data_IF_015544014930
#
_entry.id   IF_015544014930
#
_cell.length_a   1.000
_cell.length_b   1.000
_cell.length_c   1.000
_cell.angle_alpha   90.00
_cell.angle_beta   90.00
_cell.angle_gamma   90.00
#
_symmetry.space_group_name_H-M   'P 1'
#
loop_
_entity.id
_entity.type
_entity.pdbx_description
1 polymer ?
#
# COMPACT_ATOMS: atom_id res chain seq x y z
N UNK A 1 -22.46 1.47 -20.83
CA UNK A 1 -21.93 0.14 -20.95
C UNK A 1 -21.83 -0.10 -19.60
N UNK A 2 -22.12 -0.95 -19.10
CA UNK A 2 -21.22 -1.67 -17.65
C UNK A 2 -19.81 -2.40 -17.49
N UNK A 3 -18.98 -1.05 -16.36
CA UNK A 3 -17.78 -1.98 -16.35
C UNK A 3 -17.84 -3.46 -15.88
N UNK A 4 -17.39 -4.06 -16.74
CA UNK A 4 -16.94 -5.56 -16.60
C UNK A 4 -16.87 -5.71 -14.45
N UNK A 5 -17.53 -7.20 -14.51
CA UNK A 5 -17.41 -8.30 -12.86
C UNK A 5 -15.85 -7.51 -12.64
N UNK A 6 -15.27 -7.60 -13.50
CA UNK A 6 -13.45 -7.35 -12.99
C UNK A 6 -12.85 -6.20 -12.41
N UNK A 7 -13.34 -4.94 -13.53
CA UNK A 7 -13.61 -3.78 -12.96
C UNK A 7 -14.08 -3.19 -11.76
N UNK A 8 -15.12 -3.64 -11.35
CA UNK A 8 -15.52 -3.63 -10.12
C UNK A 8 -14.99 -4.25 -8.97
N UNK A 9 -14.54 -5.73 -9.15
CA UNK A 9 -13.75 -6.33 -8.10
C UNK A 9 -12.38 -5.60 -7.65
N UNK A 10 -11.82 -5.09 -8.94
CA UNK A 10 -10.17 -3.84 -8.55
C UNK A 10 -10.77 -2.54 -7.57
N UNK A 11 -11.79 -2.38 -8.27
CA UNK A 11 -12.47 -1.17 -7.15
C UNK A 11 -12.70 -1.75 -5.67
N UNK A 12 -13.52 -2.44 -5.63
CA UNK A 12 -13.71 -2.59 -4.27
C UNK A 12 -12.55 -3.45 -3.80
N UNK A 13 -11.40 -4.32 -4.02
CA UNK A 13 -10.42 -4.48 -3.40
C UNK A 13 -9.60 -3.27 -3.51
N UNK A 14 -9.56 -2.08 -3.87
CA UNK A 14 -8.77 -0.79 -3.62
C UNK A 14 -9.40 -0.49 -2.42
N UNK A 15 -10.82 -0.01 -2.37
CA UNK A 15 -11.78 0.67 -1.49
C UNK A 15 -11.08 -0.34 -0.43
N UNK A 16 -11.15 -1.96 -0.42
CA UNK A 16 -10.94 -2.47 1.31
C UNK A 16 -9.30 -2.14 1.71
N UNK A 17 -8.69 -1.81 0.59
CA UNK A 17 -7.22 -1.31 1.66
C UNK A 17 -6.99 -0.35 1.31
N UNK A 18 -7.48 1.08 1.03
CA UNK A 18 -7.64 2.30 1.27
C UNK A 18 -8.29 2.40 2.67
N UNK A 19 -9.48 1.86 2.99
CA UNK A 19 -10.28 1.80 3.71
C UNK A 19 -9.45 1.18 5.17
N UNK A 20 -8.39 0.25 4.72
CA UNK A 20 -7.99 -0.42 6.04
C UNK A 20 -6.74 0.38 6.71
N UNK A 21 -6.02 1.20 5.23
CA UNK A 21 -4.40 1.73 5.58
C UNK A 21 -5.27 3.41 6.10
N UNK A 22 -6.46 3.38 5.96
CA UNK A 22 -6.63 4.94 6.10
C UNK A 22 -7.78 4.72 7.88
N UNK A 23 -8.10 3.22 8.81
CA UNK A 23 -8.27 3.17 9.74
C UNK A 23 -7.01 2.70 10.91
N UNK A 24 -6.09 2.25 9.92
CA UNK A 24 -4.49 1.61 10.38
C UNK A 24 -4.01 2.67 10.84
N UNK A 25 -4.01 4.01 10.17
CA UNK A 25 -3.13 5.29 10.63
C UNK A 25 -3.81 5.93 12.00
N UNK A 26 -4.73 6.15 12.01
CA UNK A 26 -5.28 6.99 14.01
C UNK A 26 -4.80 5.75 15.06
N UNK A 27 -4.66 4.61 14.80
CA UNK A 27 -4.50 3.66 15.64
C UNK A 27 -3.23 3.77 15.70
N UNK A 28 -2.74 3.26 15.06
CA UNK A 28 -0.92 3.24 15.42
C UNK A 28 -0.42 4.72 15.32
N UNK A 29 -1.14 6.26 15.26
CA UNK A 29 -1.42 7.55 15.95
C UNK A 29 -1.04 7.76 17.40
N UNK A 30 -2.39 7.60 17.74
CA UNK A 30 -2.70 7.19 18.86
C UNK A 30 -2.10 6.37 20.11
N UNK A 31 -1.38 5.09 19.67
CA UNK A 31 -0.73 4.31 20.07
C UNK A 31 0.50 5.25 20.30
N UNK A 32 0.92 5.75 19.59
CA UNK A 32 2.52 6.44 19.74
C UNK A 32 2.71 8.33 20.04
N UNK A 33 1.22 8.60 20.52
CA UNK A 33 1.40 9.63 20.74
C UNK A 33 1.62 10.08 21.77
N UNK A 34 2.30 9.54 23.02
CA UNK A 34 3.07 10.01 23.91
C UNK A 34 4.52 10.28 23.07
N UNK A 35 5.11 9.59 22.39
CA UNK A 35 6.47 9.55 21.58
C UNK A 35 6.58 10.72 20.53
N UNK A 36 5.66 11.26 20.09
CA UNK A 36 5.32 12.33 19.07
C UNK A 36 5.23 13.39 20.51
N UNK A 37 4.82 13.74 20.98
CA UNK A 37 4.49 14.76 21.88
C UNK A 37 5.98 14.74 22.70
N UNK A 38 6.61 13.87 22.81
CA UNK A 38 8.00 14.12 23.71
C UNK A 38 8.96 14.41 22.67
N UNK A 39 8.74 14.24 21.39
CA UNK A 39 9.79 14.18 20.30
C UNK A 39 10.77 13.53 20.89
N UNK A 40 10.89 12.41 21.24
CA UNK A 40 11.94 11.32 21.80
C UNK A 40 11.61 9.96 21.90
N UNK A 41 12.04 9.12 21.06
CA UNK A 41 11.87 7.79 21.20
C UNK A 41 12.47 6.93 21.41
N UNK A 42 13.82 7.42 22.17
CA UNK A 42 14.65 6.54 22.69
C UNK A 42 14.75 6.84 24.63
N UNK A 43 13.33 7.69 24.51
CA UNK A 43 12.80 7.55 26.12
C UNK A 43 12.53 7.15 26.66
N UNK A 44 12.78 6.53 28.28
CA UNK A 44 11.72 5.26 28.78
C UNK A 44 10.69 5.31 28.50
N UNK A 45 9.50 5.93 28.33
CA UNK A 45 8.24 5.90 27.83
C UNK A 45 7.68 5.16 26.48
N UNK A 46 8.81 5.50 25.74
CA UNK A 46 9.17 5.22 24.25
C UNK A 46 9.77 3.78 24.10
N UNK A 47 10.26 3.55 25.29
CA UNK A 47 10.83 2.04 24.87
C UNK A 47 10.08 1.34 25.41
N UNK A 48 9.24 1.63 26.88
CA UNK A 48 8.33 1.07 27.30
C UNK A 48 6.92 0.35 26.26
N UNK A 49 6.93 1.48 25.61
CA UNK A 49 5.63 1.26 25.19
C UNK A 49 5.87 0.32 23.90
N UNK A 50 7.28 0.23 23.22
CA UNK A 50 7.73 -0.43 22.26
C UNK A 50 7.49 -1.98 22.26
N UNK A 51 8.15 -2.51 23.99
CA UNK A 51 8.18 -3.78 24.31
C UNK A 51 6.47 -4.50 24.76
N UNK A 52 5.56 -3.16 24.58
CA UNK A 52 4.43 -3.56 24.89
C UNK A 52 3.50 -3.63 24.46
N UNK A 53 3.91 -3.03 22.71
CA UNK A 53 2.69 -2.82 21.99
C UNK A 53 2.49 -3.97 20.91
N UNK A 54 1.28 -4.28 20.88
CA UNK A 54 0.25 -5.66 20.35
C UNK A 54 1.01 -5.44 18.62
N UNK A 55 2.07 -5.78 18.12
CA UNK A 55 2.27 -5.95 16.87
C UNK A 55 1.53 -6.92 16.11
N UNK A 56 0.21 -7.57 16.31
CA UNK A 56 -0.68 -8.88 15.92
C UNK A 56 -1.44 -8.20 15.00
N UNK A 57 -1.83 -6.86 14.91
CA UNK A 57 -2.78 -5.87 13.79
C UNK A 57 -1.56 -5.43 13.12
N UNK A 58 -0.09 -4.85 12.68
CA UNK A 58 0.32 -4.52 12.41
C UNK A 58 0.83 -5.95 11.28
N UNK A 59 1.66 -6.67 11.83
CA UNK A 59 2.04 -8.01 11.40
C UNK A 59 0.97 -8.32 10.26
N UNK A 60 -0.56 -8.35 11.08
CA UNK A 60 -1.63 -9.38 10.18
C UNK A 60 -1.89 -8.22 9.12
N UNK A 61 -2.12 -7.13 9.14
CA UNK A 61 -1.75 -6.00 8.03
C UNK A 61 -0.88 -6.46 7.10
N UNK A 62 0.19 -6.63 7.13
CA UNK A 62 1.72 -6.86 6.46
C UNK A 62 1.23 -8.39 5.64
N UNK A 63 0.92 -9.31 6.60
CA UNK A 63 0.32 -10.48 6.29
C UNK A 63 -0.98 -10.42 5.19
N UNK A 64 -1.42 -10.07 5.06
CA UNK A 64 -2.33 -9.30 4.22
C UNK A 64 -2.33 -8.96 2.92
N UNK A 65 -1.07 -7.90 2.84
CA UNK A 65 -0.65 -7.30 2.14
C UNK A 65 0.04 -7.73 1.43
N UNK A 66 1.14 -8.77 1.99
CA UNK A 66 1.55 -9.98 0.83
C UNK A 66 0.41 -10.77 -0.10
N UNK A 67 -0.36 -11.26 0.70
CA UNK A 67 -1.24 -12.09 0.27
C UNK A 67 -1.63 -11.78 -1.48
N UNK A 68 -2.30 -10.04 -0.76
CA UNK A 68 -2.94 -9.56 -2.31
C UNK A 68 -1.48 -8.97 -2.76
N UNK A 69 -0.26 -8.94 -2.78
CA UNK A 69 0.67 -9.39 -3.48
C UNK A 69 0.65 -10.18 -4.19
N UNK A 70 0.38 -11.43 -3.80
CA UNK A 70 1.10 -12.58 -4.85
C UNK A 70 -0.41 -12.62 -5.36
N UNK A 71 -1.55 -12.25 -4.91
CA UNK A 71 -3.12 -12.28 -5.66
C UNK A 71 -2.53 -11.61 -6.95
N UNK A 72 -2.00 -9.87 -6.95
CA UNK A 72 -1.93 -9.45 -7.84
C UNK A 72 -0.78 -9.72 -8.79
N UNK A 73 0.07 -10.21 -8.45
CA UNK A 73 1.07 -10.85 -9.55
C UNK A 73 0.33 -11.98 -10.31
N UNK A 74 -0.48 -12.57 -9.93
CA UNK A 74 -0.59 -14.29 -10.20
C UNK A 74 -1.75 -13.36 -11.81
N UNK A 75 -2.43 -12.24 -11.25
CA UNK A 75 -3.80 -11.75 -12.20
C UNK A 75 -2.63 -10.63 -13.37
N UNK A 76 -1.39 -10.30 -12.92
CA UNK A 76 -0.71 -9.31 -13.61
C UNK A 76 -0.60 -10.07 -14.52
N UNK A 77 0.36 -11.39 -14.43
CA UNK A 77 0.34 -12.25 -15.55
C UNK A 77 -0.82 -12.68 -16.76
N UNK A 78 -1.81 -12.65 -16.38
CA UNK A 78 -3.09 -12.36 -17.20
C UNK A 78 -3.23 -11.36 -18.20
N UNK A 79 -2.48 -10.58 -18.38
CA UNK A 79 -2.32 -9.34 -19.09
C UNK A 79 -2.65 -7.69 -18.81
N UNK A 80 -3.25 -7.82 -16.96
CA UNK A 80 -3.72 -6.81 -16.41
C UNK A 80 -3.19 -6.03 -15.98
N UNK A 81 -2.35 -4.93 -16.43
CA UNK A 81 -1.29 -3.52 -16.21
C UNK A 81 -1.82 -2.83 -15.03
N UNK A 82 -3.06 -3.05 -14.34
CA UNK A 82 -3.20 -1.96 -13.45
C UNK A 82 -2.93 -2.67 -12.14
N UNK A 83 -2.96 -3.82 -11.95
CA UNK A 83 -2.43 -4.55 -11.21
C UNK A 83 -0.96 -5.00 -11.15
N UNK A 84 -0.54 -4.48 -12.01
CA UNK A 84 1.38 -4.34 -12.07
C UNK A 84 1.69 -3.40 -10.82
N UNK A 85 1.27 -2.12 -11.70
CA UNK A 85 1.42 -0.81 -10.96
C UNK A 85 0.85 -0.95 -9.45
N UNK A 86 0.10 -1.58 -9.07
CA UNK A 86 -0.05 -1.56 -7.36
C UNK A 86 0.64 -2.06 -7.05
N UNK A 87 1.38 -3.45 -7.23
CA UNK A 87 2.45 -3.40 -6.73
C UNK A 87 3.60 -2.87 -6.43
N UNK A 88 4.16 -1.69 -7.14
CA UNK A 88 5.10 -0.60 -7.00
C UNK A 88 5.30 -0.54 -5.23
N UNK A 89 3.88 0.56 -5.41
CA UNK A 89 4.27 1.14 -3.58
C UNK A 89 4.46 -0.07 -2.35
N UNK A 90 3.92 -1.67 -2.71
CA UNK A 90 4.21 -2.84 -1.71
C UNK A 90 5.62 -3.36 -1.94
N UNK A 91 6.24 -3.16 -3.17
CA UNK A 91 7.59 -3.52 -3.05
C UNK A 91 8.45 -2.26 -3.43
N UNK A 92 8.52 -1.33 -3.30
CA UNK A 92 9.57 -0.12 -3.49
C UNK A 92 8.80 0.18 -2.16
N UNK A 93 8.24 0.39 -1.18
CA UNK A 93 7.71 1.07 0.00
C UNK A 93 8.85 0.21 1.14
N UNK A 94 9.23 -0.97 0.94
CA UNK A 94 10.33 -1.54 1.76
C UNK A 94 11.48 -1.34 1.48
N UNK A 95 12.21 -0.79 0.08
CA UNK A 95 13.46 -0.28 0.04
C UNK A 95 13.51 1.05 0.00
N UNK A 96 13.08 1.94 -0.72
CA UNK A 96 13.17 3.76 -0.73
C UNK A 96 13.29 4.00 0.80
N UNK A 97 12.15 3.75 1.12
CA UNK A 97 11.78 4.31 2.64
C UNK A 97 12.88 3.67 3.96
N UNK A 98 12.83 2.59 3.50
CA UNK A 98 13.78 2.07 4.77
C UNK A 98 15.00 2.84 4.80
N UNK A 99 15.69 3.08 3.63
CA UNK A 99 16.97 3.99 3.78
C UNK A 99 16.74 5.08 2.87
N UNK A 100 15.78 6.06 3.28
CA UNK A 100 15.98 7.52 2.89
C UNK A 100 14.79 7.97 3.86
N UNK A 101 13.53 7.79 3.29
CA UNK A 101 12.72 8.78 4.06
C UNK A 101 12.29 8.27 5.44
N UNK A 102 12.52 7.44 6.45
CA UNK A 102 12.67 7.06 7.20
C UNK A 102 13.69 7.55 8.60
N UNK A 103 15.17 7.62 7.87
CA UNK A 103 15.70 8.39 8.57
C UNK A 103 15.48 10.00 8.58
N UNK A 104 14.92 10.26 7.06
CA UNK A 104 15.25 11.74 7.31
C UNK A 104 13.63 11.76 8.33
N UNK A 105 12.65 11.80 7.92
CA UNK A 105 11.45 11.57 9.13
C UNK A 105 11.87 11.61 11.08
N UNK A 106 12.34 10.41 10.98
CA UNK A 106 12.49 9.81 12.33
C UNK A 106 14.18 10.34 12.66
N UNK A 107 15.02 11.41 12.14
CA UNK A 107 16.37 11.80 12.92
C UNK A 107 17.39 10.88 12.54
N UNK A 108 17.49 10.29 11.93
CA UNK A 108 18.65 9.11 11.41
C UNK A 108 18.09 7.61 11.23
N UNK A 109 17.35 7.26 11.91
CA UNK A 109 16.43 5.82 12.17
C UNK A 109 15.89 5.54 10.71
N UNK A 110 16.28 4.06 10.60
CA UNK A 110 15.50 3.37 9.75
C UNK A 110 14.37 2.60 10.27
N UNK A 111 13.17 2.63 9.31
CA UNK A 111 11.90 2.02 9.38
C UNK A 111 11.89 0.36 10.64
N UNK A 112 12.89 -0.26 10.52
CA UNK A 112 13.05 -1.39 10.84
C UNK A 112 13.54 -1.02 12.43
N UNK A 113 13.99 -0.09 12.94
CA UNK A 113 14.79 0.34 13.96
C UNK A 113 13.91 0.93 15.15
N UNK A 114 12.48 1.36 14.49
CA UNK A 114 11.16 1.70 15.64
C UNK A 114 9.88 1.72 15.33
N UNK A 115 8.93 1.03 15.94
CA UNK A 115 7.50 0.74 15.89
C UNK A 115 6.50 1.09 15.25
N UNK A 116 6.62 2.61 15.40
CA UNK A 116 5.58 3.41 14.95
C UNK A 116 5.83 3.35 13.20
N UNK A 117 6.97 3.52 12.72
CA UNK A 117 7.44 3.28 11.57
C UNK A 117 6.99 2.03 11.12
N UNK A 118 6.61 1.10 11.45
CA UNK A 118 6.12 -0.17 10.08
C UNK A 118 5.11 0.38 10.51
N UNK A 119 3.98 0.57 11.02
CA UNK A 119 2.79 0.50 11.39
C UNK A 119 2.00 2.27 10.31
N UNK A 120 2.68 2.96 10.24
CA UNK A 120 2.57 4.23 9.51
C UNK A 120 2.70 3.68 8.19
N UNK A 121 3.50 3.06 7.90
CA UNK A 121 4.24 2.35 6.96
C UNK A 121 3.36 1.62 6.13
N UNK A 122 3.14 0.88 7.18
CA UNK A 122 1.84 -0.40 6.25
C UNK A 122 0.45 0.44 5.89
N UNK A 123 0.21 1.92 7.19
CA UNK A 123 -1.23 2.36 6.59
C UNK A 123 -0.63 3.36 5.30
N UNK A 124 0.39 3.65 4.72
CA UNK A 124 0.85 4.34 3.46
C UNK A 124 1.15 3.55 2.71
N UNK A 125 1.55 2.28 2.04
CA UNK A 125 1.16 1.06 1.48
C UNK A 125 0.13 0.82 1.31
N UNK A 126 -0.77 0.52 1.99
CA UNK A 126 -2.30 0.18 1.78
C UNK A 126 -3.21 1.37 1.31
N UNK A 127 -2.89 2.43 1.57
CA UNK A 127 -3.44 3.82 0.93
C UNK A 127 -2.69 4.03 -0.86
N UNK A 128 -1.99 3.76 -0.73
CA UNK A 128 -1.32 4.36 -1.83
C UNK A 128 -1.94 3.10 -3.32
N UNK A 129 -1.89 1.40 -2.54
CA UNK A 129 -2.25 0.36 -3.11
C UNK A 129 -3.70 0.46 -3.50
N UNK A 130 -4.47 1.33 -2.68
CA UNK A 130 -5.73 1.24 -3.23
C UNK A 130 -6.12 2.26 -4.00
N UNK A 131 -5.63 3.31 -4.09
CA UNK A 131 -5.78 4.89 -4.73
C UNK A 131 -5.48 4.05 -6.36
N UNK A 132 -4.52 3.42 -6.57
CA UNK A 132 -3.57 3.20 -7.76
C UNK A 132 -4.93 1.37 -8.41
N UNK A 133 -5.40 0.93 -7.38
CA UNK A 133 -6.73 -0.22 -7.57
C UNK A 133 -7.42 0.75 -8.16
N UNK A 134 -8.51 1.42 -7.65
CA UNK A 134 -9.04 2.20 -7.55
C UNK A 134 -9.28 3.35 -9.23
N UNK A 135 -7.77 3.87 -9.32
CA UNK A 135 -7.66 4.52 -10.49
C UNK A 135 -7.50 3.55 -11.51
N UNK A 136 -6.62 3.20 -11.77
CA UNK A 136 -6.56 1.94 -12.62
C UNK A 136 -8.12 0.87 -13.00
N UNK A 137 -9.52 0.91 -11.69
CA UNK A 137 -10.42 0.27 -12.52
C UNK A 137 -11.12 1.08 -13.19
N UNK A 138 -11.04 2.26 -12.71
CA UNK A 138 -11.56 3.65 -13.28
C UNK A 138 -11.43 3.93 -15.10
N UNK A 139 -9.88 3.73 -14.79
CA UNK A 139 -9.37 4.21 -16.22
C UNK A 139 -9.80 4.05 -17.37
N UNK A 140 -10.10 4.45 -18.64
CA UNK A 140 -11.03 3.98 -19.87
C UNK A 140 -9.36 2.91 -20.65
N UNK A 141 -10.29 1.63 -20.63
CA UNK A 141 -8.81 0.91 -21.79
C UNK A 141 -9.12 1.45 -23.02
N UNK A 142 -8.02 2.00 -23.58
CA UNK A 142 -7.48 2.29 -24.86
C UNK A 142 -8.36 1.24 -25.48
N UNK A 143 -8.84 1.07 -26.22
CA UNK A 143 -9.37 0.53 -27.31
C UNK A 143 -8.14 0.64 -28.23
N UNK A 144 -7.42 -0.55 -28.17
CA UNK A 144 -6.30 -1.20 -29.42
C UNK A 144 -7.76 -1.24 -30.65
N UNK A 145 -7.60 0.13 -31.17
CA UNK A 145 -8.13 0.17 -32.86
C UNK A 145 -7.42 -1.15 -33.08
N UNK A 146 -8.60 -2.29 -33.68
CA UNK A 146 -8.07 -2.96 -34.64
C UNK A 146 -7.83 -2.14 -35.87
N UNK A 147 -6.66 -1.81 -36.19
CA UNK A 147 -6.06 -1.55 -37.52
C UNK A 147 -6.60 -2.99 -38.13
N UNK A 148 -7.97 -3.13 -39.03
CA UNK A 148 -8.53 -3.92 -39.86
C UNK A 148 -7.64 -3.22 -41.34
N UNK A 149 -6.29 -3.28 -41.76
CA UNK A 149 -6.21 -2.42 -42.95
C UNK A 149 -7.21 -3.01 -43.95
N UNK A 150 -7.83 -1.89 -44.18
CA UNK A 150 -8.85 -2.25 -45.27
C UNK A 150 -8.16 -2.73 -46.55
N UNK A 151 -8.74 -3.79 -46.64
CA UNK A 151 -8.23 -4.58 -47.96
C UNK A 151 -8.49 -3.42 -49.49
N UNK A 152 -7.17 -3.40 -49.21
CA UNK A 152 -7.61 -2.30 -51.00
C UNK A 152 -7.90 -3.33 -51.79
N UNK A 153 -9.21 -3.00 -52.54
CA UNK A 153 -9.90 -4.06 -53.61
C UNK A 153 -9.31 -3.73 -54.55
N UNK A 154 -9.29 -4.92 -55.62
CA UNK A 154 -9.35 -4.95 -57.12
C UNK A 154 -8.47 -4.32 -57.78
#
# INVERSE_FOLDING_TARGET
>A
MGRGPTARLTAALGLVLGLSGAGLLPIVARAWRVCFEARAFSGRECGALQSDFDYTLVLSVWGVALLLVIAGLVLARSGRRPFAWALLPLLLGNGMIDHAAAPLLNGGYTSWDFPPGMGFWAAGCLLATGAILIVGALWPRARTAEYEPESVGA
#
